data_IF_292824297542
#
_entry.id   IF_292824297542
#
_cell.length_a   1.000
_cell.length_b   1.000
_cell.length_c   1.000
_cell.angle_alpha   90.00
_cell.angle_beta   90.00
_cell.angle_gamma   90.00
#
_symmetry.space_group_name_H-M   'P 1'
#
loop_
_entity.id
_entity.type
_entity.pdbx_description
1 polymer ?
#
# COMPACT_ATOMS: atom_id res chain seq x y z
N UNK A 1 -14.19 -31.27 -11.20
CA UNK A 1 -12.93 -29.86 -10.86
C UNK A 1 -14.08 -28.46 -10.78
N UNK A 2 -15.46 -28.16 -10.68
CA UNK A 2 -16.44 -27.56 -10.15
C UNK A 2 -16.45 -26.87 -9.14
N UNK A 3 -15.34 -27.98 -8.26
CA UNK A 3 -15.84 -26.93 -6.01
C UNK A 3 -15.17 -26.11 -6.30
N UNK A 4 -14.16 -25.82 -6.99
CA UNK A 4 -13.17 -24.53 -6.38
C UNK A 4 -13.70 -23.64 -6.37
N UNK A 5 -14.74 -23.36 -7.65
CA UNK A 5 -15.45 -21.62 -7.53
C UNK A 5 -16.57 -21.75 -6.35
N UNK A 6 -16.69 -22.67 -5.32
CA UNK A 6 -17.33 -22.34 -4.11
C UNK A 6 -16.36 -21.57 -3.19
N UNK A 7 -15.10 -21.26 -3.44
CA UNK A 7 -14.21 -21.00 -2.27
C UNK A 7 -14.48 -19.36 -2.57
N UNK A 8 -14.42 -18.80 -3.68
CA UNK A 8 -14.39 -17.46 -4.25
C UNK A 8 -15.25 -16.77 -3.73
N UNK A 9 -16.60 -16.99 -3.61
CA UNK A 9 -18.14 -16.44 -3.62
C UNK A 9 -18.10 -15.62 -2.10
N UNK A 10 -17.07 -15.97 -1.00
CA UNK A 10 -17.40 -15.71 0.37
C UNK A 10 -15.71 -14.82 0.49
N UNK A 11 -15.15 -14.44 0.22
CA UNK A 11 -14.01 -14.08 0.13
C UNK A 11 -14.11 -12.91 -0.42
N UNK A 12 -13.48 -11.40 0.72
CA UNK A 12 -13.47 -10.00 0.66
C UNK A 12 -12.32 -10.04 -0.75
N UNK A 13 -11.52 -10.60 -0.79
CA UNK A 13 -10.17 -10.13 -1.65
C UNK A 13 -10.95 -10.50 -3.04
N UNK A 14 -11.97 -11.37 -3.53
CA UNK A 14 -12.50 -11.17 -4.53
C UNK A 14 -13.52 -10.10 -5.13
N UNK A 15 -14.14 -9.52 -4.22
CA UNK A 15 -15.21 -8.46 -3.97
C UNK A 15 -14.10 -7.21 -4.35
N UNK A 16 -13.10 -7.73 -3.82
CA UNK A 16 -12.26 -6.09 -3.96
C UNK A 16 -11.76 -6.35 -5.88
N UNK A 17 -11.19 -7.18 -5.88
CA UNK A 17 -10.48 -7.31 -7.17
C UNK A 17 -11.76 -7.20 -8.37
N UNK A 18 -12.85 -7.68 -8.15
CA UNK A 18 -14.11 -7.65 -9.10
C UNK A 18 -14.21 -5.66 -9.36
N UNK A 19 -14.04 -5.52 -8.27
CA UNK A 19 -14.52 -3.69 -7.92
C UNK A 19 -13.42 -2.62 -8.77
N UNK A 20 -12.05 -3.42 -8.48
CA UNK A 20 -10.86 -2.64 -9.89
C UNK A 20 -10.90 -3.00 -10.94
N UNK A 21 -11.48 -4.38 -11.16
CA UNK A 21 -11.66 -4.85 -12.59
C UNK A 21 -13.03 -4.01 -13.15
N UNK A 22 -14.13 -3.53 -12.63
CA UNK A 22 -15.38 -2.66 -12.89
C UNK A 22 -14.91 -1.13 -12.83
N UNK A 23 -14.04 -0.64 -12.24
CA UNK A 23 -13.53 0.67 -12.35
C UNK A 23 -12.89 0.81 -13.58
N UNK A 24 -11.53 -0.05 -13.51
CA UNK A 24 -10.49 0.05 -14.74
C UNK A 24 -10.84 -0.50 -15.88
N UNK A 25 -11.79 -1.66 -16.71
CA UNK A 25 -12.45 -2.06 -17.07
C UNK A 25 -12.62 -1.36 -18.83
N UNK A 26 -12.28 -0.21 -19.20
CA UNK A 26 -12.33 0.55 -20.14
C UNK A 26 -10.82 1.27 -20.77
N UNK A 27 -9.76 1.12 -19.50
CA UNK A 27 -8.41 1.57 -20.22
C UNK A 27 -7.91 0.06 -20.20
N UNK A 28 -8.35 -0.78 -19.57
CA UNK A 28 -7.67 -2.23 -19.83
C UNK A 28 -8.44 -2.87 -21.29
N UNK A 29 -9.65 -2.36 -21.55
CA UNK A 29 -10.26 -2.88 -22.97
C UNK A 29 -9.60 -1.95 -24.40
N UNK A 30 -9.27 -0.87 -24.03
CA UNK A 30 -9.10 0.06 -24.73
C UNK A 30 -7.01 -0.38 -25.61
N UNK A 31 -6.63 -0.84 -24.70
CA UNK A 31 -4.84 -1.08 -23.98
C UNK A 31 -4.96 -2.45 -24.83
N UNK A 32 -5.96 -3.60 -24.74
CA UNK A 32 -5.98 -4.58 -25.15
C UNK A 32 -6.08 -4.78 -26.79
N UNK A 33 -6.97 -3.96 -26.96
CA UNK A 33 -7.05 -3.91 -28.66
C UNK A 33 -6.26 -4.16 -28.78
N UNK A 34 -5.16 -2.67 -28.82
CA UNK A 34 -3.67 -2.58 -29.45
C UNK A 34 -2.91 -3.91 -29.21
N UNK A 35 -3.29 -4.25 -28.21
CA UNK A 35 -2.50 -5.69 -27.99
C UNK A 35 -2.82 -6.61 -29.21
N UNK A 36 -3.77 -6.90 -29.42
CA UNK A 36 -4.57 -8.15 -30.13
C UNK A 36 -4.24 -7.63 -31.64
N UNK A 37 -4.64 -6.02 -32.03
CA UNK A 37 -4.30 -5.89 -33.44
C UNK A 37 -2.59 -6.03 -33.57
N UNK A 38 -1.94 -5.26 -33.05
CA UNK A 38 -0.43 -5.92 -32.78
C UNK A 38 0.01 -6.89 -32.87
N UNK A 39 -0.74 -8.11 -32.18
CA UNK A 39 -0.35 -9.59 -32.28
C UNK A 39 -0.70 -10.18 -33.81
N UNK A 40 -1.97 -9.71 -34.42
CA UNK A 40 -2.26 -10.07 -35.67
C UNK A 40 -1.55 -9.20 -36.61
N UNK A 41 -1.16 -8.05 -36.39
CA UNK A 41 0.09 -7.63 -37.87
C UNK A 41 1.29 -8.09 -37.96
N UNK A 42 1.35 -8.54 -36.59
CA UNK A 42 2.93 -9.71 -36.71
C UNK A 42 2.70 -10.93 -37.43
N UNK A 43 1.50 -11.55 -36.85
CA UNK A 43 1.59 -12.77 -37.53
C UNK A 43 0.93 -12.74 -39.32
N UNK A 44 1.07 -11.76 -39.59
CA UNK A 44 0.86 -10.91 -40.91
C UNK A 44 2.60 -11.16 -41.36
N UNK A 45 3.35 -10.09 -40.85
CA UNK A 45 4.33 -9.61 -41.30
C UNK A 45 5.15 -11.11 -41.59
N UNK A 46 5.30 -12.11 -40.36
CA UNK A 46 6.16 -13.17 -39.94
C UNK A 46 6.07 -14.23 -41.19
N UNK A 47 4.09 -13.98 -42.08
CA UNK A 47 3.61 -14.98 -42.81
C UNK A 47 4.33 -14.45 -44.27
N UNK A 48 4.42 -13.02 -44.36
CA UNK A 48 5.36 -13.29 -45.77
C UNK A 48 6.71 -13.03 -46.08
N UNK A 49 7.54 -13.03 -44.57
CA UNK A 49 8.65 -13.05 -44.44
C UNK A 49 9.02 -14.62 -44.45
N UNK A 50 8.42 -15.65 -44.24
CA UNK A 50 9.17 -16.72 -44.02
C UNK A 50 8.40 -17.68 -44.86
N UNK A 51 7.25 -17.35 -45.41
CA UNK A 51 6.41 -18.15 -46.26
C UNK A 51 6.84 -19.16 -47.50
N UNK A 52 8.22 -17.92 -48.26
CA UNK A 52 9.13 -19.39 -48.79
C UNK A 52 10.00 -19.40 -48.40
N UNK A 53 10.32 -19.73 -47.26
CA UNK A 53 11.60 -20.55 -46.69
C UNK A 53 10.88 -21.37 -45.68
N UNK A 54 9.71 -21.64 -45.16
CA UNK A 54 8.90 -22.52 -44.34
C UNK A 54 7.70 -22.49 -44.43
N UNK A 55 7.25 -22.64 -45.76
CA UNK A 55 5.65 -23.22 -46.01
C UNK A 55 5.43 -24.33 -44.80
N UNK A 56 5.34 -25.23 -44.07
CA UNK A 56 5.08 -26.69 -43.29
C UNK A 56 5.13 -25.21 -42.01
N UNK A 57 5.49 -24.17 -42.00
CA UNK A 57 5.02 -24.08 -39.83
C UNK A 57 4.45 -22.26 -40.48
N UNK A 58 4.93 -21.75 -41.78
CA UNK A 58 4.49 -20.07 -42.35
C UNK A 58 3.68 -20.01 -42.88
N UNK A 59 3.12 -21.38 -44.23
CA UNK A 59 2.33 -21.33 -44.88
C UNK A 59 0.53 -20.92 -45.18
N UNK A 60 0.03 -20.81 -44.00
CA UNK A 60 -1.02 -20.04 -43.24
C UNK A 60 -0.66 -18.87 -42.42
N UNK A 61 -1.69 -18.09 -42.34
CA UNK A 61 -1.92 -16.87 -41.08
C UNK A 61 -1.69 -17.16 -39.56
N UNK A 62 -3.06 -18.40 -39.57
CA UNK A 62 -3.10 -19.05 -38.65
C UNK A 62 -1.77 -19.60 -38.07
N UNK A 63 -1.01 -20.90 -38.83
CA UNK A 63 0.18 -21.21 -38.12
C UNK A 63 1.25 -20.12 -37.35
N UNK A 64 0.74 -19.21 -38.33
CA UNK A 64 1.98 -17.95 -38.18
C UNK A 64 1.42 -17.19 -36.74
N UNK A 65 -0.03 -17.20 -37.00
CA UNK A 65 -0.16 -16.18 -35.20
C UNK A 65 -0.16 -17.29 -34.22
N UNK A 66 -0.08 -19.19 -33.95
CA UNK A 66 0.57 -19.54 -33.39
C UNK A 66 1.77 -19.30 -32.64
N UNK A 67 2.62 -19.50 -33.70
CA UNK A 67 4.09 -18.73 -33.59
C UNK A 67 4.16 -17.46 -32.82
N UNK A 68 3.80 -16.53 -33.01
CA UNK A 68 2.97 -15.27 -32.36
C UNK A 68 2.53 -15.09 -31.61
N UNK A 69 1.67 -16.22 -30.89
CA UNK A 69 1.18 -16.20 -29.26
C UNK A 69 2.14 -16.91 -28.62
N UNK A 70 3.01 -17.83 -28.84
CA UNK A 70 3.77 -18.49 -28.25
C UNK A 70 4.92 -17.83 -27.45
N UNK A 71 5.49 -16.44 -28.58
CA UNK A 71 6.77 -15.73 -28.62
C UNK A 71 6.20 -14.48 -27.33
N UNK A 72 4.74 -14.38 -27.93
CA UNK A 72 4.23 -12.79 -27.35
C UNK A 72 3.78 -13.77 -25.68
N UNK A 73 3.47 -14.72 -25.41
CA UNK A 73 3.54 -15.24 -24.29
C UNK A 73 4.87 -15.57 -23.51
N UNK A 74 5.83 -15.22 -23.94
CA UNK A 74 7.03 -15.78 -23.53
C UNK A 74 7.58 -17.02 -23.47
N UNK A 75 6.44 -18.07 -23.60
CA UNK A 75 6.55 -19.56 -24.03
C UNK A 75 7.76 -20.03 -24.24
N UNK A 76 7.79 -19.30 -25.89
CA UNK A 76 8.79 -19.91 -26.72
C UNK A 76 9.35 -21.17 -26.54
N UNK A 77 8.45 -22.24 -27.19
CA UNK A 77 8.63 -23.54 -27.07
C UNK A 77 10.04 -23.97 -27.71
N UNK A 78 10.34 -22.93 -28.92
CA UNK A 78 11.58 -23.35 -30.25
C UNK A 78 11.34 -24.73 -30.53
N UNK A 79 10.05 -24.69 -30.90
CA UNK A 79 9.61 -26.08 -31.93
C UNK A 79 9.66 -25.25 -33.27
N UNK A 80 9.48 -24.21 -33.26
CA UNK A 80 8.96 -23.25 -34.73
C UNK A 80 10.35 -21.87 -34.65
N UNK A 81 10.76 -21.83 -35.91
CA UNK A 81 11.87 -20.41 -35.42
C UNK A 81 11.96 -19.63 -36.88
N UNK A 82 11.76 -18.26 -36.78
CA UNK A 82 12.15 -17.78 -38.36
C UNK A 82 13.36 -18.20 -38.44
N UNK A 83 13.69 -18.62 -40.03
CA UNK A 83 14.85 -18.75 -40.51
C UNK A 83 15.48 -17.56 -41.43
N UNK A 84 14.75 -16.64 -42.00
CA UNK A 84 15.18 -15.66 -42.68
C UNK A 84 15.72 -14.43 -41.65
N UNK A 85 16.45 -13.45 -42.52
CA UNK A 85 17.04 -12.27 -41.46
C UNK A 85 16.23 -11.66 -41.11
N UNK A 86 15.71 -10.61 -41.73
CA UNK A 86 13.56 -9.95 -41.71
C UNK A 86 12.82 -10.76 -40.80
N UNK A 87 12.56 -12.24 -40.76
CA UNK A 87 11.72 -12.51 -39.68
C UNK A 87 12.57 -12.48 -38.41
N UNK A 88 13.67 -13.18 -38.32
CA UNK A 88 14.29 -12.72 -36.93
C UNK A 88 14.41 -11.64 -36.24
N UNK A 89 14.45 -10.37 -37.28
CA UNK A 89 14.15 -8.83 -36.49
C UNK A 89 13.06 -8.91 -36.62
N UNK A 90 12.01 -9.14 -36.83
CA UNK A 90 10.82 -8.60 -36.22
C UNK A 90 10.03 -9.23 -34.98
N UNK A 91 10.65 -10.52 -35.12
CA UNK A 91 10.45 -11.48 -33.70
C UNK A 91 11.01 -11.27 -32.55
N UNK A 92 12.42 -10.31 -32.27
CA UNK A 92 13.08 -9.58 -31.31
C UNK A 92 12.43 -8.39 -31.35
N UNK A 93 11.87 -7.50 -32.44
CA UNK A 93 11.25 -6.55 -32.11
C UNK A 93 9.50 -6.30 -30.92
N UNK A 94 9.18 -7.64 -31.97
CA UNK A 94 8.15 -8.30 -31.34
C UNK A 94 8.19 -8.54 -29.66
N UNK A 95 9.12 -9.69 -29.50
CA UNK A 95 9.61 -9.50 -28.51
C UNK A 95 9.56 -8.34 -27.12
N UNK A 96 10.24 -7.55 -27.21
CA UNK A 96 10.54 -6.47 -27.03
C UNK A 96 9.25 -5.22 -26.41
N UNK A 97 8.30 -5.68 -27.95
CA UNK A 97 6.95 -5.02 -27.97
C UNK A 97 5.74 -5.61 -26.62
N UNK A 98 5.98 -6.99 -26.82
CA UNK A 98 5.35 -7.75 -25.68
C UNK A 98 5.83 -7.52 -24.39
N UNK A 99 6.94 -7.49 -23.73
CA UNK A 99 7.48 -6.66 -22.41
C UNK A 99 7.04 -5.48 -22.01
N UNK A 100 6.89 -4.71 -23.16
CA UNK A 100 6.40 -3.30 -22.92
C UNK A 100 5.05 -3.30 -22.56
N UNK A 101 4.43 -4.09 -23.00
CA UNK A 101 2.50 -4.50 -22.55
C UNK A 101 2.42 -4.99 -21.33
N UNK A 102 3.46 -5.88 -21.37
CA UNK A 102 3.35 -6.99 -19.65
C UNK A 102 3.64 -5.53 -18.91
N UNK A 103 4.44 -4.58 -18.81
CA UNK A 103 4.57 -3.57 -17.97
C UNK A 103 3.21 -2.80 -17.68
N UNK A 104 2.62 -2.36 -19.15
CA UNK A 104 1.07 -1.94 -18.68
C UNK A 104 0.71 -2.66 -17.95
N UNK A 105 0.59 -3.88 -18.12
CA UNK A 105 -0.42 -4.69 -17.24
C UNK A 105 -0.23 -4.88 -15.62
N UNK A 106 0.97 -4.83 -15.28
CA UNK A 106 1.63 -4.57 -14.23
C UNK A 106 1.52 -3.48 -13.38
N UNK A 107 1.64 -2.46 -14.44
CA UNK A 107 1.19 -0.81 -14.07
C UNK A 107 -0.26 -0.55 -13.59
N UNK A 108 -0.93 -1.29 -14.38
CA UNK A 108 -2.39 -0.98 -13.84
C UNK A 108 -3.00 -1.77 -12.73
N UNK A 109 -2.45 -2.68 -12.20
CA UNK A 109 -2.68 -3.59 -11.12
C UNK A 109 -1.81 -3.14 -10.37
N UNK A 110 -0.80 -2.55 -10.38
CA UNK A 110 -0.03 -1.95 -9.28
C UNK A 110 -0.72 -0.39 -8.49
N UNK A 111 -1.23 0.40 -9.56
CA UNK A 111 -1.95 1.65 -9.46
C UNK A 111 -3.20 1.49 -8.13
N UNK A 112 -4.23 0.21 -8.74
CA UNK A 112 -4.78 -0.02 -8.52
C UNK A 112 -4.87 -0.76 -6.34
N UNK A 113 -4.11 -1.51 -6.17
CA UNK A 113 -3.15 -1.92 -4.72
C UNK A 113 -2.50 -0.52 -4.46
N UNK A 114 -2.19 0.29 -4.97
CA UNK A 114 -1.75 1.90 -4.37
C UNK A 114 -2.64 2.55 -4.23
N UNK A 115 -3.68 2.94 -4.46
CA UNK A 115 -5.17 3.10 -4.26
C UNK A 115 -5.49 2.67 -2.73
N UNK A 116 -5.99 0.85 -2.73
CA UNK A 116 -6.03 1.02 -1.91
C UNK A 116 -5.19 0.81 -0.62
N UNK A 117 -3.95 1.20 -0.62
CA UNK A 117 -2.90 1.38 0.67
C UNK A 117 -2.99 3.03 1.16
N UNK A 118 -2.98 3.60 -0.10
CA UNK A 118 -3.18 4.91 0.15
C UNK A 118 -4.83 5.64 1.20
N UNK A 119 -5.97 4.85 0.53
CA UNK A 119 -6.81 4.95 1.28
C UNK A 119 -6.81 4.59 2.65
N UNK A 120 -6.35 3.20 3.06
CA UNK A 120 -5.63 2.63 4.28
C UNK A 120 -4.72 3.65 5.10
N UNK A 121 -3.58 3.90 4.69
CA UNK A 121 -3.05 4.88 5.26
C UNK A 121 -3.55 6.64 5.55
N UNK A 122 -4.37 6.78 5.15
CA UNK A 122 -5.16 8.16 5.35
C UNK A 122 -6.39 8.14 6.62
N UNK A 123 -7.04 6.71 6.72
CA UNK A 123 -8.27 6.51 7.56
C UNK A 123 -7.19 6.13 9.30
N UNK A 124 -6.14 5.62 8.70
CA UNK A 124 -4.69 5.55 10.18
C UNK A 124 -4.02 7.00 10.24
N UNK A 125 -4.04 8.12 9.71
CA UNK A 125 -3.65 8.84 9.86
C UNK A 125 -4.81 10.14 10.57
N UNK A 126 -6.18 9.70 9.95
CA UNK A 126 -7.43 10.77 11.00
C UNK A 126 -7.45 9.98 12.15
N UNK A 127 -6.90 8.74 12.16
CA UNK A 127 -7.54 7.73 13.02
C UNK A 127 -6.52 8.50 14.89
N UNK A 128 -5.32 8.59 14.12
CA UNK A 128 -4.15 9.10 15.01
C UNK A 128 -3.91 10.75 15.61
N UNK A 129 -4.54 11.65 14.09
CA UNK A 129 -4.86 12.72 14.43
C UNK A 129 -6.08 13.00 15.65
N UNK A 130 -7.33 12.25 15.56
CA UNK A 130 -8.23 12.29 16.21
C UNK A 130 -7.64 12.15 17.91
N UNK A 131 -6.77 10.92 18.19
CA UNK A 131 -6.33 10.54 19.30
C UNK A 131 -5.55 11.08 20.00
N UNK A 132 -4.47 12.21 19.12
CA UNK A 132 -3.53 12.85 19.67
C UNK A 132 -4.19 14.34 20.11
N UNK A 133 -5.48 15.22 19.21
CA UNK A 133 -6.35 15.68 19.97
C UNK A 133 -7.46 15.47 21.03
N UNK A 134 -7.95 14.14 21.51
CA UNK A 134 -8.57 13.57 22.82
C UNK A 134 -6.98 13.75 24.01
N UNK A 135 -6.38 13.62 23.58
CA UNK A 135 -5.11 13.48 24.78
C UNK A 135 -4.47 15.02 24.79
N UNK A 136 -4.63 16.56 24.13
CA UNK A 136 -4.58 17.28 24.22
C UNK A 136 -5.85 17.54 25.00
N UNK A 137 -7.14 17.78 24.43
CA UNK A 137 -7.97 18.44 25.59
C UNK A 137 -7.76 16.96 26.59
N UNK A 138 -7.37 16.64 27.29
CA UNK A 138 -7.64 15.81 28.17
C UNK A 138 -6.16 16.23 29.05
N UNK A 139 -5.48 15.97 28.35
CA UNK A 139 -4.43 17.22 29.29
C UNK A 139 -4.93 18.56 30.07
N UNK A 140 -5.43 19.47 28.83
CA UNK A 140 -6.27 20.95 29.15
C UNK A 140 -7.35 20.42 30.25
N UNK A 141 -7.66 19.65 30.47
CA UNK A 141 -8.90 19.06 31.73
C UNK A 141 -7.80 19.06 33.03
N UNK A 142 -6.70 17.91 32.81
CA UNK A 142 -6.15 17.89 33.88
C UNK A 142 -5.63 19.06 34.44
N UNK A 143 -4.82 20.08 34.11
CA UNK A 143 -4.60 21.57 34.48
C UNK A 143 -5.23 22.10 34.57
N UNK A 144 -6.49 22.21 34.38
CA UNK A 144 -7.55 22.76 34.41
C UNK A 144 -8.42 22.35 36.25
N UNK A 145 -8.19 21.16 35.86
CA UNK A 145 -8.57 20.56 37.59
C UNK A 145 -7.24 21.20 38.71
N UNK A 146 -6.34 20.97 38.10
CA UNK A 146 -4.83 21.36 39.36
C UNK A 146 -5.14 22.83 39.52
N UNK A 147 -4.98 23.59 38.91
CA UNK A 147 -5.47 24.92 39.11
C UNK A 147 -6.60 24.92 40.08
N UNK A 148 -8.07 24.43 39.95
CA UNK A 148 -9.04 24.65 41.31
C UNK A 148 -8.66 23.72 41.98
N UNK A 149 -7.32 22.79 42.09
CA UNK A 149 -6.85 22.34 43.74
C UNK A 149 -6.08 23.24 44.32
N UNK A 150 -5.25 24.03 43.21
CA UNK A 150 -4.10 24.97 43.63
C UNK A 150 -5.18 26.27 44.67
N UNK A 151 -5.81 26.45 43.86
CA UNK A 151 -6.83 27.80 44.43
C UNK A 151 -7.79 26.94 46.13
N UNK A 152 -8.12 25.56 46.24
CA UNK A 152 -8.26 25.34 47.12
C UNK A 152 -7.65 25.15 48.30
N UNK A 153 -6.33 24.62 47.87
CA UNK A 153 -5.12 24.70 48.79
C UNK A 153 -5.12 26.06 49.56
N UNK A 154 -4.64 27.21 48.69
CA UNK A 154 -4.73 28.81 49.04
C UNK A 154 -6.04 28.79 50.52
N UNK A 155 -7.28 28.55 49.93
CA UNK A 155 -8.11 28.91 50.91
C UNK A 155 -8.45 28.08 52.04
N UNK A 156 -7.62 26.79 52.19
CA UNK A 156 -7.94 26.20 53.12
C UNK A 156 -7.41 26.89 54.33
N UNK A 157 -8.53 27.10 55.87
CA UNK A 157 -8.02 27.66 56.64
C UNK A 157 -6.62 27.27 57.41
N UNK A 158 -6.40 25.23 57.01
CA UNK A 158 -5.91 24.68 58.02
C UNK A 158 -4.01 25.21 57.55
N UNK A 159 -3.72 26.13 56.73
CA UNK A 159 -2.66 26.35 56.60
C UNK A 159 -2.21 27.96 57.65
N UNK A 160 -3.28 27.94 58.40
CA UNK A 160 -3.22 29.09 59.23
C UNK A 160 -3.10 28.41 60.86
N UNK A 161 -3.05 26.99 61.19
CA UNK A 161 -3.30 26.69 62.28
C UNK A 161 -1.51 26.20 62.36
N UNK A 162 -1.10 26.74 61.82
CA UNK A 162 0.66 26.43 62.22
C UNK A 162 1.30 27.57 63.37
N UNK A 163 0.48 28.74 63.16
CA UNK A 163 1.06 29.92 63.66
C UNK A 163 0.42 30.44 64.60
N UNK A 164 -0.20 29.91 65.96
CA UNK A 164 0.12 30.87 67.09
C UNK A 164 -0.48 29.99 68.23
N UNK A 165 0.63 29.23 68.80
CA UNK A 165 0.29 28.73 70.29
C UNK A 165 1.68 29.12 70.67
N UNK A 166 2.27 30.66 70.90
CA UNK A 166 2.92 30.54 71.70
C UNK A 166 2.34 30.44 73.45
N UNK A 167 2.64 29.10 73.90
CA UNK A 167 2.58 28.91 75.37
C UNK A 167 3.28 29.80 76.19
N UNK A 168 3.18 30.47 76.77
CA UNK A 168 3.83 30.94 78.06
C UNK A 168 3.73 29.95 79.23
N UNK A 169 5.30 30.13 79.36
CA UNK A 169 5.94 28.52 79.89
C UNK A 169 6.02 27.45 79.84
N UNK A 170 6.62 26.84 78.68
CA UNK A 170 7.16 25.68 78.49
C UNK A 170 8.43 25.36 78.01
N UNK A 171 9.17 24.79 79.24
CA UNK A 171 10.33 24.44 79.09
C UNK A 171 10.58 23.22 78.30
N UNK A 172 10.81 22.98 76.81
CA UNK A 172 10.83 21.92 76.13
C UNK A 172 11.92 22.08 74.99
N UNK A 173 12.92 21.84 74.61
CA UNK A 173 13.28 21.24 73.30
C UNK A 173 12.41 20.07 72.42
N UNK A 174 12.46 20.78 71.09
CA UNK A 174 11.76 19.87 70.15
C UNK A 174 11.88 20.35 68.85
N UNK A 175 12.98 19.46 68.53
CA UNK A 175 13.94 19.39 66.80
C UNK A 175 13.07 18.37 65.84
N UNK A 176 13.36 18.57 64.72
CA UNK A 176 13.62 18.24 63.30
C UNK A 176 11.83 17.83 62.49
N UNK A 177 11.76 18.31 61.40
CA UNK A 177 12.66 18.07 60.18
C UNK A 177 12.36 18.34 58.87
N UNK A 178 12.65 18.93 58.11
CA UNK A 178 12.41 19.69 56.71
C UNK A 178 13.11 18.58 56.32
N UNK A 179 12.69 17.76 54.97
CA UNK A 179 13.16 17.06 53.54
C UNK A 179 13.35 17.86 52.52
N UNK A 180 14.65 18.74 52.46
CA UNK A 180 15.39 19.30 51.39
C UNK A 180 15.48 17.99 50.46
N UNK A 181 14.53 18.46 49.03
CA UNK A 181 15.55 18.29 47.72
C UNK A 181 16.28 17.16 47.76
N UNK A 182 15.90 16.64 46.59
CA UNK A 182 16.99 16.07 45.56
C UNK A 182 16.71 15.59 43.97
N UNK A 183 16.71 16.25 42.85
CA UNK A 183 16.60 15.21 41.43
C UNK A 183 17.55 14.11 42.22
N UNK A 184 17.02 12.86 40.71
CA UNK A 184 17.89 11.52 40.18
C UNK A 184 17.45 11.72 38.62
N UNK A 185 18.38 12.37 37.95
CA UNK A 185 18.91 11.97 36.81
C UNK A 185 19.33 10.36 36.63
N UNK A 186 19.46 9.06 35.37
CA UNK A 186 20.30 8.31 35.29
C UNK A 186 19.34 8.11 33.72
N UNK A 187 20.22 8.45 32.33
CA UNK A 187 20.22 7.84 31.28
C UNK A 187 20.93 6.68 31.43
N UNK A 188 20.63 5.24 30.44
CA UNK A 188 21.44 5.01 29.48
C UNK A 188 20.01 3.92 29.12
#
# INVERSE_FOLDING_TARGET
MLRILRLGSKSRTLNMIRRLIKRQYRDVMSSSIVVVVSWLTMSMLLYFAERERQPEYFGSITKSMWFAAVTMTTIGYGDVTPKTVLGKILTIAFGIMALVFFSLFVSIIGSAYMEEVSIYNRKKGKEQDTNRQRHVDLLNVLDHLRQKIDDLSSTSPLQNVQQKHTCPNCNHHFVSNQPSNTSKTISF
#
